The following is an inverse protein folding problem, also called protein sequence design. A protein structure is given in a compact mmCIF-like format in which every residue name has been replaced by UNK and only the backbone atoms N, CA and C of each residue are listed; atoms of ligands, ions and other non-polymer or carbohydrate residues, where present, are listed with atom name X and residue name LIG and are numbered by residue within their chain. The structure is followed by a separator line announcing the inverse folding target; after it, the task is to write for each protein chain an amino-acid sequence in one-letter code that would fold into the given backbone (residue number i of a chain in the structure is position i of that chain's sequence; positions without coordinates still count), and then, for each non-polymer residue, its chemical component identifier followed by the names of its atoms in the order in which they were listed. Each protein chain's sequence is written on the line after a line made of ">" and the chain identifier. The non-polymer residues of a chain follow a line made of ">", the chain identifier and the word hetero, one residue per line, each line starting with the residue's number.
data_IF_603370607513
#
_entry.id   IF_603370607513
#
_cell.length_a   1.000
_cell.length_b   1.000
_cell.length_c   1.000
_cell.angle_alpha   90.00
_cell.angle_beta   90.00
_cell.angle_gamma   90.00
#
_symmetry.space_group_name_H-M   'P 1'
#
loop_
_entity.id
_entity.type
_entity.pdbx_description
1 polymer ?
#
# COMPACT_ATOMS: atom_id res chain seq x y z
N UNK A 1 23.30 23.14 14.90
CA UNK A 1 21.87 23.01 14.00
C UNK A 1 22.01 22.47 13.00
N UNK A 2 21.06 21.68 12.99
CA UNK A 2 21.04 20.12 11.41
C UNK A 2 19.40 21.13 10.54
N UNK A 3 20.13 21.18 8.95
CA UNK A 3 19.42 22.07 8.51
C UNK A 3 18.57 21.24 7.69
N UNK A 4 17.33 20.20 8.68
CA UNK A 4 16.54 18.89 8.76
C UNK A 4 15.07 19.94 8.27
N UNK A 5 14.04 18.78 7.07
CA UNK A 5 12.95 19.25 6.84
C UNK A 5 12.71 17.22 7.07
N UNK A 6 11.32 17.55 7.69
CA UNK A 6 10.99 15.98 8.26
C UNK A 6 9.36 15.96 7.14
N UNK A 7 9.69 14.31 7.03
CA UNK A 7 8.77 14.40 5.81
C UNK A 7 7.50 13.07 7.02
N UNK A 8 6.65 13.40 6.83
CA UNK A 8 5.73 11.85 7.00
C UNK A 8 4.59 11.07 6.51
N UNK A 9 4.67 10.03 5.67
CA UNK A 9 4.23 9.41 4.81
C UNK A 9 3.13 8.99 4.90
N UNK A 10 1.64 8.65 4.10
CA UNK A 10 0.95 7.76 4.80
C UNK A 10 1.22 6.23 3.55
N UNK A 11 0.28 5.36 4.15
CA UNK A 11 0.64 3.90 3.22
C UNK A 11 0.70 4.28 1.61
N UNK A 12 2.26 3.73 1.40
CA UNK A 12 2.37 3.73 0.02
C UNK A 12 2.01 2.56 -0.31
N UNK A 13 1.96 2.85 -1.61
CA UNK A 13 1.73 1.21 -2.45
C UNK A 13 2.28 1.50 -3.57
N UNK A 14 2.18 0.45 -4.96
CA UNK A 14 2.78 0.69 -6.06
C UNK A 14 3.65 -1.01 -6.59
N UNK A 15 4.27 -0.23 -7.97
CA UNK A 15 4.95 -1.48 -8.73
C UNK A 15 6.53 -1.51 -7.30
N UNK A 16 6.90 -2.55 -7.22
CA UNK A 16 8.37 -3.19 -6.97
C UNK A 16 7.91 -3.18 -5.05
N UNK A 17 6.94 -2.67 -4.60
CA UNK A 17 6.46 -2.61 -3.12
C UNK A 17 7.07 -4.09 -2.24
N UNK A 18 7.55 -4.40 -1.73
CA UNK A 18 7.95 -5.74 -0.51
C UNK A 18 6.73 -6.73 -0.56
N UNK A 19 6.63 -7.88 -0.53
CA UNK A 19 5.23 -8.59 -0.61
C UNK A 19 5.14 -9.11 0.56
N UNK A 20 5.62 -8.73 1.36
CA UNK A 20 5.08 -8.60 3.11
C UNK A 20 4.08 -7.42 3.19
N UNK A 21 3.79 -6.62 2.84
CA UNK A 21 2.96 -5.43 2.43
C UNK A 21 1.48 -6.24 2.12
N UNK A 22 0.44 -5.05 2.42
CA UNK A 22 -0.66 -5.98 1.88
C UNK A 22 -1.07 -6.30 0.56
N UNK A 23 -0.91 -5.21 -0.19
CA UNK A 23 -1.11 -4.87 -1.49
C UNK A 23 -0.41 -6.29 -2.64
N UNK A 24 0.72 -6.32 -2.53
CA UNK A 24 1.52 -7.25 -2.61
C UNK A 24 1.28 -8.24 -2.51
N UNK A 25 1.69 -8.60 -1.28
CA UNK A 25 0.94 -9.95 -0.70
C UNK A 25 -0.53 -10.63 -1.10
N UNK A 26 -1.33 -9.85 -1.38
CA UNK A 26 -2.71 -9.90 -2.05
C UNK A 26 -2.49 -10.10 -3.64
N UNK A 27 -2.03 -9.78 -4.24
CA UNK A 27 -1.61 -9.73 -5.30
C UNK A 27 -0.79 -11.15 -5.82
N UNK A 28 0.43 -11.50 -4.87
CA UNK A 28 1.01 -12.23 -5.20
C UNK A 28 0.06 -14.20 -4.76
N UNK A 29 -0.79 -13.99 -3.90
CA UNK A 29 -1.98 -14.97 -3.85
C UNK A 29 -2.69 -15.27 -4.62
N UNK A 30 -3.04 -13.53 -5.59
CA UNK A 30 -4.25 -14.11 -6.87
C UNK A 30 -3.58 -14.91 -7.34
N UNK A 31 -2.30 -14.30 -7.69
CA UNK A 31 -1.32 -15.00 -8.98
C UNK A 31 -1.09 -16.59 -8.91
N UNK A 32 -0.95 -16.63 -7.54
CA UNK A 32 -0.65 -18.02 -7.10
C UNK A 32 -1.71 -19.14 -6.83
N UNK A 33 -3.14 -18.95 -7.39
CA UNK A 33 -4.22 -19.52 -6.28
C UNK A 33 -4.41 -19.77 -4.82
N UNK A 34 -3.70 -18.57 -4.28
CA UNK A 34 -3.80 -19.16 -2.56
C UNK A 34 -5.11 -18.10 -1.69
N UNK A 35 -5.46 -18.21 -0.36
CA UNK A 35 -6.22 -17.76 0.05
C UNK A 35 -5.73 -16.25 0.26
N UNK A 36 -6.98 -15.34 0.65
CA UNK A 36 -6.44 -14.04 0.70
C UNK A 36 -7.09 -13.65 2.12
N UNK A 37 -5.76 -13.75 3.12
CA UNK A 37 -5.95 -13.53 4.46
C UNK A 37 -5.97 -12.07 4.90
N UNK A 38 -7.00 -11.82 5.49
CA UNK A 38 -7.61 -10.27 5.99
C UNK A 38 -7.95 -10.60 7.75
N UNK A 39 -7.28 -10.05 8.39
CA UNK A 39 -6.71 -9.58 10.08
C UNK A 39 -8.21 -9.20 9.99
N UNK A 40 -8.93 -9.68 11.48
CA UNK A 40 -10.10 -9.35 11.98
C UNK A 40 -11.27 -9.22 10.95
N UNK A 41 -12.35 -8.49 11.25
CA UNK A 41 -12.79 -8.32 9.57
C UNK A 41 -12.86 -7.50 8.78
N UNK A 42 -11.25 -7.32 8.78
CA UNK A 42 -11.25 -5.99 7.16
C UNK A 42 -11.14 -4.45 7.72
N UNK A 43 -11.68 -4.14 8.73
CA UNK A 43 -12.19 -3.04 8.50
C UNK A 43 -11.38 -1.97 9.30
N UNK A 44 -9.99 -2.42 9.32
CA UNK A 44 -9.01 -1.20 9.57
C UNK A 44 -8.76 -0.53 7.96
N UNK A 45 -8.90 0.65 8.71
CA UNK A 45 -8.92 1.70 7.26
C UNK A 45 -7.52 2.72 7.69
N UNK A 46 -6.71 2.58 6.38
CA UNK A 46 -5.63 3.31 5.74
C UNK A 46 -5.74 4.44 4.93
N UNK A 47 -5.12 5.21 5.04
CA UNK A 47 -4.32 6.33 3.95
C UNK A 47 -3.69 5.48 3.30
N UNK A 48 -3.79 5.64 1.64
CA UNK A 48 -3.10 4.90 0.32
C UNK A 48 -2.86 6.22 -0.53
N UNK A 49 -1.37 6.36 -0.79
CA UNK A 49 -0.73 7.19 -1.75
C UNK A 49 0.18 6.22 -2.60
N UNK A 50 0.02 6.78 -4.04
CA UNK A 50 0.79 6.18 -5.09
C UNK A 50 2.16 6.38 -4.72
N UNK A 51 2.97 5.29 -5.19
CA UNK A 51 4.54 5.82 -4.63
C UNK A 51 5.27 6.31 -5.83
N UNK A 52 4.76 7.11 -6.74
CA UNK A 52 5.37 7.90 -7.59
C UNK A 52 4.88 9.40 -7.46
N UNK A 53 3.47 9.50 -6.47
CA UNK A 53 3.30 10.73 -6.27
C UNK A 53 3.80 11.38 -4.59
N UNK A 54 4.19 9.87 -4.11
CA UNK A 54 5.05 9.80 -2.80
C UNK A 54 6.42 10.65 -3.31
N UNK A 55 7.47 10.16 -4.43
CA UNK A 55 8.53 10.49 -4.74
C UNK A 55 8.32 12.11 -4.84
N UNK A 56 7.51 12.49 -6.00
CA UNK A 56 7.36 13.87 -6.59
C UNK A 56 7.50 14.44 -5.28
N UNK A 57 6.48 14.66 -4.17
CA UNK A 57 6.74 15.25 -2.76
C UNK A 57 7.21 15.20 -2.28
N UNK A 58 8.32 14.17 -1.85
CA UNK A 58 9.68 14.58 -1.62
C UNK A 58 10.52 15.48 -2.50
N UNK A 59 10.22 15.11 -3.77
CA UNK A 59 11.48 16.35 -4.78
C UNK A 59 10.95 17.46 -4.48
N UNK A 60 9.81 17.76 -4.11
CA UNK A 60 9.25 19.56 -4.27
C UNK A 60 9.63 19.67 -2.60
N UNK A 61 9.50 18.97 -1.64
CA UNK A 61 9.30 18.93 -0.22
C UNK A 61 11.27 19.58 -0.30
N UNK A 62 11.83 18.72 -0.87
CA UNK A 62 13.45 18.99 -1.04
C UNK A 62 13.86 20.53 -1.98
N UNK A 63 13.12 20.92 -2.77
CA UNK A 63 13.52 22.12 -3.27
C UNK A 63 12.75 23.39 -2.75
N UNK A 64 11.68 22.93 -2.68
CA UNK A 64 10.98 24.31 -1.84
C UNK A 64 10.45 24.09 -0.53
N UNK A 65 10.84 23.17 0.21
CA UNK A 65 10.71 22.89 1.54
C UNK A 65 11.22 24.26 2.70
N UNK A 66 10.32 24.86 3.44
CA UNK A 66 11.47 25.61 4.77
C UNK A 66 12.22 24.74 6.08
N UNK A 67 13.43 24.72 5.69
CA UNK A 67 14.22 24.21 7.06
C UNK A 67 13.34 23.98 8.58
N UNK A 68 13.68 23.59 9.17
CA UNK A 68 12.89 23.38 10.65
C UNK A 68 11.38 23.07 10.90
N UNK A 69 11.21 22.70 9.33
CA UNK A 69 9.99 22.30 9.16
C UNK A 69 8.98 21.08 8.57
N UNK A 70 7.76 20.21 9.00
CA UNK A 70 7.31 19.41 8.78
C UNK A 70 6.31 19.33 7.82
N UNK A 71 6.72 18.17 7.11
CA UNK A 71 5.02 17.81 6.10
C UNK A 71 4.68 16.22 5.78
N UNK A 72 3.61 16.67 6.32
CA UNK A 72 2.92 15.33 6.47
C UNK A 72 2.47 15.10 4.50
N UNK A 73 2.79 13.91 4.04
CA UNK A 73 2.31 13.72 2.28
C UNK A 73 1.24 12.32 2.40
N UNK A 74 0.07 13.05 1.86
CA UNK A 74 -0.82 11.49 1.87
C UNK A 74 -1.72 12.25 1.18
N UNK A 75 -2.68 10.94 0.81
CA UNK A 75 -3.96 11.15 -0.36
C UNK A 75 -5.40 12.14 -0.41
N UNK A 76 -5.29 11.66 1.27
CA UNK A 76 -6.82 12.31 1.86
C UNK A 76 -7.89 11.06 1.17
N UNK A 77 -7.25 9.85 0.93
CA UNK A 77 -7.91 8.71 0.47
C UNK A 77 -8.15 7.68 1.42
N UNK A 78 -8.90 6.99 2.41
CA UNK A 78 -8.77 6.14 2.97
C UNK A 78 -9.72 4.85 2.82
N UNK A 79 -8.85 3.67 2.46
CA UNK A 79 -9.81 2.61 2.23
C UNK A 79 -9.38 1.58 3.67
N UNK A 80 -10.62 0.36 3.90
CA UNK A 80 -10.15 -0.63 4.79
C UNK A 80 -9.36 -1.62 4.11
N UNK A 81 -8.84 -2.70 4.63
CA UNK A 81 -7.80 -3.71 3.95
C UNK A 81 -9.35 -4.88 3.40
N UNK A 82 -10.74 -4.80 3.59
CA UNK A 82 -11.39 -5.33 2.71
C UNK A 82 -11.62 -4.81 1.24
N UNK A 83 -12.06 -3.59 1.53
CA UNK A 83 -11.64 -2.37 0.37
C UNK A 83 -11.25 -3.20 -0.65
N UNK A 84 -9.41 -2.67 -0.42
CA UNK A 84 -8.70 -3.07 -0.80
C UNK A 84 -8.74 -4.40 -2.06
N UNK A 85 -8.86 -5.71 -1.09
CA UNK A 85 -9.15 -6.70 -1.57
C UNK A 85 -9.51 -6.78 -2.24
N UNK A 86 -11.09 -6.21 -2.33
CA UNK A 86 -12.07 -6.11 -3.22
C UNK A 86 -11.90 -5.71 -4.93
N UNK A 87 -11.36 -4.58 -4.47
CA UNK A 87 -10.90 -4.50 -6.11
C UNK A 87 -9.90 -4.70 -6.67
N UNK A 88 -8.98 -4.79 -5.82
CA UNK A 88 -8.16 -6.07 -6.39
C UNK A 88 -8.69 -7.70 -7.35
N UNK A 89 -9.30 -8.01 -6.48
CA UNK A 89 -10.14 -9.06 -6.87
C UNK A 89 -11.01 -8.86 -8.22
N UNK A 90 -11.23 -7.97 -8.23
CA UNK A 90 -12.27 -6.91 -9.25
C UNK A 90 -11.19 -6.88 -10.63
N UNK A 91 -9.71 -6.13 -10.27
CA UNK A 91 -8.93 -6.10 -11.52
C UNK A 91 -8.66 -7.68 -12.16
N UNK A 92 -8.46 -8.50 -11.12
CA UNK A 92 -7.85 -9.95 -11.30
C UNK A 92 -8.60 -10.52 -12.26
N UNK A 93 -10.53 -10.49 -12.31
CA UNK A 93 -11.51 -11.56 -12.68
C UNK A 93 -11.37 -10.85 -13.77
N UNK A 94 -11.20 -9.45 -14.23
CA UNK A 94 -10.97 -9.01 -15.59
C UNK A 94 -9.77 -9.13 -16.38
N UNK A 95 -8.66 -9.10 -15.81
CA UNK A 95 -7.42 -9.52 -16.79
C UNK A 95 -6.84 -10.85 -16.86
N UNK A 96 -7.01 -11.89 -16.03
CA UNK A 96 -6.84 -13.00 -15.26
C UNK A 96 -7.45 -14.19 -15.18
N UNK A 97 -7.57 -15.46 -15.56
CA UNK A 97 -8.51 -16.54 -14.97
C UNK A 97 -7.99 -16.85 -13.20
N UNK A 98 -8.90 -16.47 -12.32
CA UNK A 98 -8.92 -16.90 -11.13
C UNK A 98 -9.18 -18.39 -10.94
N UNK A 99 -7.98 -18.63 -10.02
CA UNK A 99 -7.87 -20.22 -9.73
C UNK A 99 -9.71 -20.29 -8.19
N UNK A 100 -9.66 -21.73 -7.80
CA UNK A 100 -10.58 -21.58 -7.29
C UNK A 100 -10.13 -21.50 -5.91
N UNK A 101 -9.03 -21.40 -5.92
CA UNK A 101 -8.49 -21.10 -4.14
C UNK A 101 -8.51 -20.18 -3.73
N UNK A 102 -8.97 -18.96 -4.64
CA UNK A 102 -8.64 -17.71 -4.34
C UNK A 102 -10.15 -17.04 -3.13
N UNK A 103 -10.04 -16.64 -2.14
CA UNK A 103 -11.49 -16.30 -1.76
C UNK A 103 -10.43 -15.71 -0.47
N UNK A 104 -11.49 -14.71 0.14
CA UNK A 104 -11.22 -13.74 1.37
C UNK A 104 -10.80 -15.13 2.34
N UNK A 105 -10.17 -15.03 3.13
CA UNK A 105 -10.28 -15.74 4.55
C UNK A 105 -9.81 -14.89 5.36
N UNK A 106 -10.72 -14.59 6.56
CA UNK A 106 -10.65 -14.33 7.64
C UNK A 106 -9.68 -14.27 8.74
N UNK A 107 -8.82 -13.80 9.49
CA UNK A 107 -7.92 -14.40 10.24
C UNK A 107 -7.78 -13.77 11.61
N UNK A 108 -7.35 -14.43 12.73
CA UNK A 108 -7.13 -13.63 13.95
C UNK A 108 -6.44 -12.23 13.96
N UNK A 109 -6.50 -11.26 14.55
CA UNK A 109 -6.26 -9.70 13.89
C UNK A 109 -4.98 -9.97 15.06
N UNK A 110 -3.53 -9.30 14.92
CA UNK A 110 -3.13 -9.04 15.61
C UNK A 110 -2.77 -8.20 16.86
N UNK A 111 -2.16 -8.46 17.59
CA UNK A 111 -2.49 -7.38 18.64
C UNK A 111 -1.73 -5.75 18.57
N UNK A 112 -2.21 -4.82 18.88
CA UNK A 112 -2.15 -3.32 18.44
C UNK A 112 -2.61 -2.88 17.47
N UNK A 113 -3.19 -3.65 16.10
CA UNK A 113 -4.01 -3.07 15.20
C UNK A 113 -4.38 -1.88 15.44
N UNK A 114 -3.82 -0.65 14.85
CA UNK A 114 -4.45 0.47 14.94
C UNK A 114 -6.06 0.35 14.12
N UNK A 115 -7.02 1.11 13.98
CA UNK A 115 -8.26 0.99 13.27
C UNK A 115 -8.38 1.85 12.61
N UNK A 116 -7.53 2.94 12.50
CA UNK A 116 -7.24 3.93 11.40
C UNK A 116 -6.13 4.80 11.37
N UNK A 117 -5.34 5.18 10.08
CA UNK A 117 -4.42 5.72 10.36
C UNK A 117 -4.42 6.30 9.08
N UNK A 118 -4.76 8.00 9.45
CA UNK A 118 -4.83 8.77 8.38
C UNK A 118 -4.02 10.47 9.06
N UNK A 119 -3.68 11.09 7.71
CA UNK A 119 -3.12 12.61 7.92
C UNK A 119 -3.54 13.55 7.28
N UNK A 120 -3.20 15.08 7.89
CA UNK A 120 -3.57 16.00 7.32
C UNK A 120 -2.71 16.90 6.23
N UNK A 121 -2.75 16.50 5.32
CA UNK A 121 -1.60 17.22 3.85
C UNK A 121 -2.07 18.08 3.46
N UNK A 122 -3.56 19.05 4.23
CA UNK A 122 -3.22 20.29 4.04
C UNK A 122 -1.88 21.92 3.67
N UNK A 123 -0.96 21.18 4.87
CA UNK A 123 0.05 22.27 5.06
C UNK A 123 0.79 22.33 3.14
N UNK A 124 1.38 20.62 3.25
CA UNK A 124 2.33 20.78 1.43
C UNK A 124 1.20 20.94 0.72
N UNK A 125 0.11 21.18 0.27
CA UNK A 125 -0.94 21.65 -0.70
C UNK A 125 -0.73 23.02 -0.94
N UNK A 126 -1.16 23.64 0.71
CA UNK A 126 -1.12 25.04 0.38
C UNK A 126 -0.17 26.19 0.30
N UNK A 127 1.08 25.28 0.56
CA UNK A 127 2.70 26.04 0.94
C UNK A 127 3.44 25.42 -0.35
N UNK A 128 3.49 24.58 -0.93
CA UNK A 128 3.86 24.14 -1.86
C UNK A 128 3.19 23.20 -3.58
N UNK A 129 1.59 23.49 -3.31
CA UNK A 129 1.40 23.48 -4.53
C UNK A 129 1.35 22.41 -4.89
N UNK A 130 1.52 21.29 -4.34
CA UNK A 130 1.51 19.67 -4.35
C UNK A 130 0.19 18.91 -4.19
N UNK A 131 -0.35 18.06 -5.07
CA UNK A 131 -1.42 17.01 -4.62
C UNK A 131 -0.95 15.92 -5.36
N UNK A 132 -1.78 14.77 -4.73
CA UNK A 132 -1.18 13.38 -5.56
C UNK A 132 -2.10 13.48 -7.12
N UNK A 133 -1.76 12.90 -7.87
CA UNK A 133 -2.24 13.22 -9.04
C UNK A 133 -2.95 11.34 -9.64
N UNK A 134 -2.31 10.48 -8.72
CA UNK A 134 -2.73 9.15 -9.06
C UNK A 134 -4.05 9.01 -8.49
N UNK A 135 -5.33 8.39 -8.63
CA UNK A 135 -6.51 8.22 -8.03
C UNK A 135 -6.25 6.27 -7.11
N UNK A 136 -6.64 6.13 -6.28
CA UNK A 136 -6.37 5.09 -5.65
C UNK A 136 -7.08 3.41 -6.53
N UNK A 137 -7.99 3.61 -7.38
CA UNK A 137 -8.30 2.71 -8.34
C UNK A 137 -7.37 2.74 -9.52
N UNK A 138 -7.02 4.08 -10.08
CA UNK A 138 -5.83 3.37 -11.17
C UNK A 138 -4.63 3.28 -10.59
N UNK A 139 -4.43 3.20 -9.22
CA UNK A 139 -2.87 2.92 -8.50
C UNK A 139 -2.67 1.54 -8.37
N UNK A 140 -4.01 1.36 -7.91
CA UNK A 140 -4.31 -0.17 -7.89
C UNK A 140 -4.02 -0.93 -9.13
N UNK A 141 -4.82 -0.61 -10.16
CA UNK A 141 -4.77 -1.23 -11.84
C UNK A 141 -3.26 -1.34 -12.13
N UNK A 142 -2.39 -0.34 -12.13
CA UNK A 142 -1.30 0.15 -12.52
C UNK A 142 -0.25 -1.33 -11.65
N UNK A 143 -0.74 -0.89 -10.31
CA UNK A 143 0.44 -2.02 -9.57
C UNK A 143 -0.04 -3.47 -9.51
N UNK A 144 -1.31 -3.75 -10.05
CA UNK A 144 -1.55 -4.93 -10.30
C UNK A 144 -1.01 -5.38 -11.70
N UNK A 145 -1.23 -4.84 -12.84
CA UNK A 145 -0.69 -4.94 -14.08
C UNK A 145 1.31 -5.34 -14.15
N UNK A 146 1.29 -4.21 -12.87
CA UNK A 146 2.96 -4.76 -12.64
C UNK A 146 3.26 -5.62 -12.32
N UNK A 147 2.93 -6.47 -11.48
CA UNK A 147 2.83 -7.55 -10.92
C UNK A 147 2.70 -8.72 -11.86
N UNK A 148 1.89 -8.76 -12.76
CA UNK A 148 1.11 -9.22 -13.37
C UNK A 148 2.59 -9.75 -14.66
N UNK A 149 2.66 -9.03 -15.39
CA UNK A 149 3.82 -8.88 -16.37
C UNK A 149 5.04 -8.77 -15.69
N UNK A 150 5.89 -8.78 -14.12
CA UNK A 150 6.60 -9.42 -13.90
C UNK A 150 6.63 -10.46 -12.75
N UNK A 151 6.00 -11.49 -13.07
CA UNK A 151 6.45 -12.60 -12.39
C UNK A 151 7.33 -13.14 -11.56
N UNK A 152 8.71 -12.80 -12.27
CA UNK A 152 10.11 -13.23 -11.68
C UNK A 152 10.23 -12.45 -10.86
N UNK A 153 9.91 -11.14 -10.27
CA UNK A 153 9.88 -10.71 -9.32
C UNK A 153 9.83 -11.26 -7.94
N UNK A 154 8.73 -11.85 -7.91
CA UNK A 154 8.64 -13.16 -6.22
C UNK A 154 9.46 -13.97 -6.56
N UNK A 155 9.90 -14.41 -7.58
CA UNK A 155 11.36 -15.70 -7.44
C UNK A 155 12.34 -15.19 -7.22
N UNK A 156 12.87 -14.37 -7.18
CA UNK A 156 13.81 -13.18 -6.35
C UNK A 156 14.17 -13.13 -4.73
N UNK A 157 12.98 -13.17 -4.12
CA UNK A 157 12.74 -13.07 -2.76
C UNK A 157 12.55 -14.89 -2.07
N UNK A 158 13.19 -14.19 -0.91
CA UNK A 158 12.94 -15.95 0.44
C UNK A 158 11.64 -15.78 0.52
N UNK A 159 11.37 -17.11 0.21
CA UNK A 159 10.21 -17.94 0.26
C UNK A 159 9.05 -17.31 1.46
N UNK A 160 10.03 -17.33 3.03
CA UNK A 160 9.80 -16.76 4.06
C UNK A 160 8.99 -15.68 4.00
N UNK A 161 9.89 -14.64 3.56
CA UNK A 161 9.64 -13.37 3.28
C UNK A 161 7.94 -13.08 2.35
N UNK A 162 7.79 -13.72 1.91
CA UNK A 162 6.39 -13.30 1.12
C UNK A 162 5.20 -14.14 1.67
N UNK A 163 5.67 -15.15 2.29
CA UNK A 163 4.45 -16.37 3.28
C UNK A 163 4.19 -16.00 5.13
N UNK A 164 5.49 -15.21 5.56
CA UNK A 164 5.36 -14.84 7.02
C UNK A 164 4.21 -13.34 6.88
N UNK A 165 3.70 -14.17 8.06
CA UNK A 165 2.14 -13.13 8.79
C UNK A 165 2.70 -12.02 9.68
N UNK A 166 3.29 -11.26 9.56
CA UNK A 166 3.29 -10.16 10.84
C UNK A 166 2.72 -9.71 11.76
N UNK A 167 3.50 -9.95 12.83
CA UNK A 167 2.74 -10.20 14.24
C UNK A 167 2.61 -11.49 15.05
N UNK A 168 2.66 -12.31 14.38
CA UNK A 168 2.87 -13.65 14.81
C UNK A 168 4.22 -14.19 14.85
N UNK A 169 4.71 -14.38 16.29
CA UNK A 169 6.11 -15.14 16.98
C UNK A 169 5.88 -16.30 16.30
N UNK A 170 6.81 -16.84 15.56
CA UNK A 170 6.77 -18.09 15.48
C UNK A 170 7.56 -18.62 16.40
N UNK A 171 6.52 -19.69 16.89
CA UNK A 171 7.04 -20.74 18.13
C UNK A 171 7.82 -22.03 17.46
#
# INVERSE_FOLDING_TARGET
>A
NIPAIITNCSNNYGPRQHPEKLIPKLIYNILNNKTLPIYGKGLNSREWIYVDDHCEALIIVSKKGKIGNFYNIGSNINLNNLEITKHLLKFAKSKTKIGKNVKIKFVKDRPGHDLRYALNSNKIIKNLKWKPKVGILKGLEITFDWYLKNPNYYLKLKKKDITRRLGNKSK
#
